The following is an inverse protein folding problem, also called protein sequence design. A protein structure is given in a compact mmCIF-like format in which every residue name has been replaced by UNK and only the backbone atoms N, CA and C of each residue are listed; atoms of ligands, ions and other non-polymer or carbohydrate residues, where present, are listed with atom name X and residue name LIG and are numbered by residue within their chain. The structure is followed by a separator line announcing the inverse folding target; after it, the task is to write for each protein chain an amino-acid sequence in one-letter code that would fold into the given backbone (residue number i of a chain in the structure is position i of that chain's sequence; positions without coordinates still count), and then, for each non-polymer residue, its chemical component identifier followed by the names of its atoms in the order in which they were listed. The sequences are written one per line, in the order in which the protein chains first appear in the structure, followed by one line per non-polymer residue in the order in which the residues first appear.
data_IF_729296003199
#
_entry.id   IF_729296003199
#
_cell.length_a   1.000
_cell.length_b   1.000
_cell.length_c   1.000
_cell.angle_alpha   90.00
_cell.angle_beta   90.00
_cell.angle_gamma   90.00
#
_symmetry.space_group_name_H-M   'P 1'
#
loop_
_entity.id
_entity.type
_entity.pdbx_description
1 polymer ?
#
# COMPACT_ATOMS: atom_id res chain seq x y z
N UNK A 1 28.39 -23.15 -10.31
CA UNK A 1 27.18 -22.35 -9.83
C UNK A 1 26.41 -22.88 -10.81
N UNK A 2 25.19 -23.67 -10.50
CA UNK A 2 24.34 -24.14 -11.70
C UNK A 2 23.10 -22.81 -11.69
N UNK A 3 22.32 -22.91 -12.56
CA UNK A 3 21.30 -22.14 -12.54
C UNK A 3 20.30 -21.80 -11.28
N UNK A 4 19.93 -23.25 -11.12
CA UNK A 4 19.42 -23.41 -9.81
C UNK A 4 19.79 -22.43 -8.37
N UNK A 5 21.34 -23.04 -8.70
CA UNK A 5 22.35 -21.78 -7.18
C UNK A 5 21.70 -20.26 -7.59
N UNK A 6 21.57 -19.81 -9.06
CA UNK A 6 21.58 -18.51 -9.05
C UNK A 6 20.36 -18.05 -8.86
N UNK A 7 19.31 -18.58 -9.21
CA UNK A 7 17.64 -18.49 -8.98
C UNK A 7 17.25 -18.46 -7.45
N UNK A 8 18.05 -19.59 -6.67
CA UNK A 8 17.84 -19.46 -5.53
C UNK A 8 18.47 -17.82 -4.74
N UNK A 9 19.65 -17.60 -5.01
CA UNK A 9 20.42 -16.28 -4.53
C UNK A 9 19.82 -14.97 -4.94
N UNK A 10 18.81 -15.38 -6.26
CA UNK A 10 17.99 -14.10 -6.11
C UNK A 10 16.87 -13.91 -5.53
N UNK A 11 16.19 -15.12 -5.34
CA UNK A 11 14.90 -14.78 -4.49
C UNK A 11 15.38 -15.23 -3.17
N UNK A 12 16.42 -15.15 -2.56
CA UNK A 12 16.74 -15.08 -1.10
C UNK A 12 16.88 -13.29 -0.83
N UNK A 13 17.80 -12.82 -2.18
CA UNK A 13 18.11 -11.74 -1.83
C UNK A 13 16.21 -10.73 -2.03
N UNK A 14 15.50 -11.30 -2.86
CA UNK A 14 14.19 -10.56 -2.81
C UNK A 14 13.40 -10.80 -2.07
N UNK A 15 13.49 -11.59 -0.91
CA UNK A 15 13.07 -12.05 0.38
C UNK A 15 13.77 -11.34 1.33
N UNK A 16 15.27 -10.96 1.47
CA UNK A 16 15.86 -9.91 2.48
C UNK A 16 15.13 -8.86 2.32
N UNK A 17 15.23 -8.13 1.16
CA UNK A 17 14.92 -6.97 0.58
C UNK A 17 13.47 -6.73 1.12
N UNK A 18 12.42 -7.75 1.03
CA UNK A 18 11.13 -7.57 1.48
C UNK A 18 11.27 -7.43 2.72
N UNK A 19 11.80 -8.26 3.68
CA UNK A 19 11.43 -8.43 4.90
C UNK A 19 12.15 -7.04 5.46
N UNK A 20 13.05 -6.31 4.82
CA UNK A 20 13.89 -5.01 5.39
C UNK A 20 12.94 -4.05 5.01
N UNK A 21 12.27 -3.80 4.24
CA UNK A 21 11.32 -2.89 4.23
C UNK A 21 9.86 -3.19 4.74
N UNK A 22 9.19 -4.57 5.51
CA UNK A 22 8.55 -4.43 5.92
C UNK A 22 8.73 -4.31 7.49
N UNK A 23 10.03 -4.59 8.10
CA UNK A 23 10.71 -4.15 9.34
C UNK A 23 10.45 -2.54 9.65
N UNK A 24 10.97 -1.90 8.23
CA UNK A 24 11.03 -0.52 8.28
C UNK A 24 9.40 -0.15 8.62
N UNK A 25 8.85 -0.55 7.64
CA UNK A 25 7.51 0.08 8.14
C UNK A 25 6.68 -0.12 9.16
N UNK A 26 7.07 -1.25 9.89
CA UNK A 26 6.45 -1.33 11.25
C UNK A 26 6.71 -0.70 12.01
N UNK A 27 8.48 -0.56 12.06
CA UNK A 27 8.93 0.35 12.85
C UNK A 27 8.35 2.06 12.56
N UNK A 28 8.14 2.87 11.42
CA UNK A 28 7.28 3.72 11.41
C UNK A 28 6.33 3.83 11.94
N UNK A 29 5.45 3.01 11.94
CA UNK A 29 3.67 2.94 11.56
C UNK A 29 3.10 2.27 12.60
N UNK A 30 3.94 1.49 13.41
CA UNK A 30 3.35 0.43 14.56
C UNK A 30 2.68 -0.97 13.86
N UNK A 31 2.69 -0.89 12.77
CA UNK A 31 1.50 -1.65 12.46
C UNK A 31 2.15 -3.07 11.42
N UNK A 32 1.39 -4.33 11.65
CA UNK A 32 2.41 -5.25 10.94
C UNK A 32 1.40 -5.26 9.72
N UNK A 33 2.12 -5.97 8.44
CA UNK A 33 1.28 -5.80 6.90
C UNK A 33 0.85 -7.17 7.05
N UNK A 34 0.16 -7.97 7.65
CA UNK A 34 -0.97 -8.72 7.44
C UNK A 34 -0.98 -9.33 6.95
N UNK A 35 0.13 -9.85 6.50
CA UNK A 35 0.25 -10.99 4.88
C UNK A 35 -0.78 -11.86 5.55
N UNK A 36 -1.03 -12.30 6.61
CA UNK A 36 -2.04 -13.44 6.73
C UNK A 36 -3.40 -13.87 6.49
N UNK A 37 -4.16 -12.54 5.80
CA UNK A 37 -5.66 -12.52 5.54
C UNK A 37 -5.69 -11.80 4.12
N UNK A 38 -7.09 -11.79 3.89
CA UNK A 38 -7.70 -11.51 2.63
C UNK A 38 -7.45 -9.70 2.61
N UNK A 39 -7.15 -9.29 3.94
CA UNK A 39 -7.01 -7.96 3.85
C UNK A 39 -5.71 -7.12 3.54
N UNK A 40 -5.26 -6.59 2.40
CA UNK A 40 -4.02 -5.98 2.10
C UNK A 40 -3.74 -5.09 3.11
N UNK A 41 -2.31 -5.40 3.85
CA UNK A 41 -1.08 -4.76 4.36
C UNK A 41 -1.68 -4.75 5.63
N UNK A 42 -2.79 -5.26 6.49
CA UNK A 42 -3.12 -5.12 7.44
C UNK A 42 -4.32 -3.53 7.79
N UNK A 43 -4.36 -3.18 6.29
CA UNK A 43 -5.47 -1.94 6.47
C UNK A 43 -7.30 -2.98 6.80
N UNK A 44 -8.17 -2.02 7.17
CA UNK A 44 -9.51 -2.40 7.00
C UNK A 44 -10.02 -1.88 5.49
N UNK A 45 -10.75 -2.62 4.76
CA UNK A 45 -10.33 -2.04 3.32
C UNK A 45 -11.90 -1.76 3.19
N UNK A 46 -12.86 -1.53 4.19
CA UNK A 46 -14.38 -1.37 5.03
C UNK A 46 -13.88 0.00 4.85
N UNK A 47 -12.95 0.71 5.54
CA UNK A 47 -12.76 2.07 6.24
C UNK A 47 -11.55 2.70 5.19
N UNK A 48 -10.68 2.53 4.65
CA UNK A 48 -10.18 2.92 3.56
C UNK A 48 -10.82 3.69 2.64
N UNK A 49 -10.68 4.89 2.48
CA UNK A 49 -11.41 6.19 1.53
C UNK A 49 -10.43 6.53 0.69
N UNK A 50 -10.76 6.60 -0.70
CA UNK A 50 -9.50 7.11 -1.67
C UNK A 50 -9.92 8.65 -1.33
N UNK A 51 -8.33 9.03 -1.74
CA UNK A 51 -8.52 11.05 -1.70
C UNK A 51 -8.76 11.38 -3.00
N UNK A 52 -8.85 10.51 -4.02
CA UNK A 52 -9.35 11.08 -5.64
C UNK A 52 -10.58 11.34 -6.31
N UNK A 53 -11.29 10.18 -5.47
CA UNK A 53 -12.65 9.70 -5.83
C UNK A 53 -13.50 9.46 -4.57
N UNK A 54 -13.04 9.60 -3.06
CA UNK A 54 -14.01 9.67 -2.01
C UNK A 54 -14.48 8.58 -2.09
N UNK A 55 -14.32 7.60 -2.74
CA UNK A 55 -14.78 5.64 -2.58
C UNK A 55 -14.05 5.31 -1.83
N UNK A 56 -14.70 4.42 -0.78
CA UNK A 56 -14.20 3.26 0.31
C UNK A 56 -13.94 2.32 -0.17
N UNK A 57 -12.81 1.36 0.16
CA UNK A 57 -12.81 0.39 -0.74
C UNK A 57 -11.14 -0.08 -1.55
N UNK A 58 -10.38 1.14 -1.58
CA UNK A 58 -8.98 1.25 -2.04
C UNK A 58 -8.70 2.85 -2.03
N UNK A 59 -7.15 2.73 -2.06
CA UNK A 59 -6.06 3.81 -1.97
C UNK A 59 -6.13 4.79 -3.06
N UNK A 60 -6.07 6.13 -3.16
CA UNK A 60 -5.64 6.92 -4.28
C UNK A 60 -4.63 6.36 -5.78
N UNK A 61 -3.75 5.91 -5.06
CA UNK A 61 -2.84 5.38 -6.34
C UNK A 61 -3.55 4.01 -6.86
N UNK A 62 -4.67 3.51 -6.73
CA UNK A 62 -5.29 2.19 -7.24
C UNK A 62 -6.87 3.21 -7.87
N UNK A 63 -6.86 4.40 -7.52
CA UNK A 63 -8.26 4.93 -8.30
C UNK A 63 -8.05 5.00 -9.68
N UNK A 64 -8.58 4.33 -10.48
CA UNK A 64 -9.28 4.31 -12.11
C UNK A 64 -9.64 5.20 -12.35
N UNK A 65 -10.67 6.04 -11.28
CA UNK A 65 -11.25 7.29 -12.04
C UNK A 65 -10.48 8.17 -12.61
N UNK A 66 -11.23 9.04 -13.99
CA UNK A 66 -9.94 10.32 -14.06
C UNK A 66 -10.03 11.30 -12.55
N UNK A 67 -9.25 11.77 -12.53
CA UNK A 67 -9.08 13.22 -11.85
C UNK A 67 -9.98 13.73 -11.60
N UNK A 68 -10.93 14.30 -10.47
CA UNK A 68 -11.46 14.71 -10.60
C UNK A 68 -11.78 16.17 -10.44
N UNK A 69 -11.82 16.44 -11.02
CA UNK A 69 -11.80 18.11 -11.81
C UNK A 69 -12.30 19.09 -10.73
N UNK A 70 -13.68 18.55 -9.84
CA UNK A 70 -14.68 19.17 -9.27
C UNK A 70 -14.00 20.07 -8.19
N UNK A 71 -12.97 20.20 -7.86
CA UNK A 71 -12.48 20.94 -6.65
C UNK A 71 -11.33 21.85 -6.90
N UNK A 72 -10.76 22.40 -8.19
CA UNK A 72 -10.61 24.24 -8.04
C UNK A 72 -11.58 24.54 -7.62
N UNK A 73 -12.44 24.57 -7.10
CA UNK A 73 -13.70 25.38 -6.41
C UNK A 73 -13.51 25.25 -5.10
N UNK A 74 -12.95 25.99 -4.09
CA UNK A 74 -13.60 26.07 -2.93
C UNK A 74 -14.11 25.60 -1.80
N UNK A 75 -13.58 24.98 -1.11
CA UNK A 75 -14.18 24.47 0.29
C UNK A 75 -13.57 25.67 1.22
N UNK A 76 -13.79 26.79 1.29
CA UNK A 76 -14.43 27.41 2.83
C UNK A 76 -13.94 26.66 4.23
N UNK A 77 -13.16 27.15 5.27
CA UNK A 77 -12.78 26.80 6.53
C UNK A 77 -14.52 27.23 7.15
N UNK A 78 -15.37 26.24 7.24
CA UNK A 78 -16.16 26.40 8.28
C UNK A 78 -15.20 26.33 9.89
N UNK A 79 -15.18 27.34 10.35
CA UNK A 79 -15.37 27.77 11.87
C UNK A 79 -14.47 25.94 13.06
#
# INVERSE_FOLDING_TARGET
IDAYDLEEMDLKWQMAMLTMRARKYLQKTGRNLGVNGPTSMGFDMVKVECYNSHRKGHFARECRSPKDSRRTAIAEPQR
#
